data_IF_806975312837
#
_entry.id   IF_806975312837
#
_cell.length_a   1.000
_cell.length_b   1.000
_cell.length_c   1.000
_cell.angle_alpha   90.00
_cell.angle_beta   90.00
_cell.angle_gamma   90.00
#
_symmetry.space_group_name_H-M   'P 1'
#
loop_
_entity.id
_entity.type
_entity.pdbx_description
1 polymer ?
#
# COMPACT_ATOMS: atom_id res chain seq x y z
N UNK A 1 23.11 -17.95 28.62
CA UNK A 1 21.86 -16.32 28.18
C UNK A 1 22.66 -15.26 27.09
N UNK A 2 21.86 -14.81 26.28
CA UNK A 2 22.27 -14.08 25.22
C UNK A 2 22.03 -12.42 26.08
N UNK A 3 23.13 -11.67 26.26
CA UNK A 3 23.12 -10.28 27.41
C UNK A 3 22.22 -9.23 26.06
N UNK A 4 21.38 -9.26 26.57
CA UNK A 4 20.66 -8.28 25.75
C UNK A 4 21.13 -6.93 25.21
N UNK A 5 22.36 -6.28 25.88
CA UNK A 5 23.03 -5.30 25.84
C UNK A 5 23.61 -5.45 24.52
N UNK A 6 24.16 -6.64 24.40
CA UNK A 6 24.84 -6.95 22.90
C UNK A 6 23.77 -7.03 21.40
N UNK A 7 22.73 -6.40 21.94
CA UNK A 7 21.15 -6.42 20.52
C UNK A 7 21.89 -5.57 20.52
N UNK A 8 22.88 -5.03 19.25
CA UNK A 8 22.57 -3.87 18.17
C UNK A 8 22.14 -3.90 16.91
N UNK A 9 21.51 -3.01 17.02
CA UNK A 9 19.85 -2.75 15.51
C UNK A 9 20.67 -1.89 14.70
N UNK A 10 21.15 -2.23 13.61
CA UNK A 10 20.97 -1.16 12.77
C UNK A 10 20.24 -0.10 12.55
N UNK A 11 21.56 1.00 12.68
CA UNK A 11 20.76 2.42 12.39
C UNK A 11 20.19 2.37 10.85
N UNK A 12 19.27 2.19 10.06
CA UNK A 12 19.08 2.30 9.08
C UNK A 12 18.77 3.96 8.35
N UNK A 13 19.67 4.71 7.56
CA UNK A 13 19.01 5.57 6.73
C UNK A 13 17.65 5.73 6.66
N UNK A 14 17.27 7.05 7.34
CA UNK A 14 15.54 7.92 6.88
C UNK A 14 15.67 7.33 5.58
N UNK A 15 16.22 7.77 4.56
CA UNK A 15 15.95 7.17 3.59
C UNK A 15 16.18 6.55 2.80
N UNK A 16 16.67 5.06 3.71
CA UNK A 16 16.02 3.58 2.52
C UNK A 16 14.74 3.30 3.72
N UNK A 17 14.63 3.90 4.80
CA UNK A 17 13.54 3.17 5.15
C UNK A 17 12.29 4.23 4.41
N UNK A 18 12.53 5.00 4.20
CA UNK A 18 11.53 6.08 3.24
C UNK A 18 11.12 5.34 1.54
N UNK A 19 12.23 5.28 0.89
CA UNK A 19 12.48 4.08 0.00
C UNK A 19 11.32 2.73 0.06
N UNK A 20 12.02 2.28 1.37
CA UNK A 20 11.45 0.68 1.67
C UNK A 20 9.76 1.05 1.78
N UNK A 21 9.24 2.06 2.52
CA UNK A 21 8.13 2.43 2.51
C UNK A 21 6.98 2.29 1.33
N UNK A 22 7.95 3.43 0.60
CA UNK A 22 7.20 4.00 -0.54
C UNK A 22 6.84 2.40 -1.67
N UNK A 23 7.91 1.33 -2.09
CA UNK A 23 7.80 0.32 -2.64
C UNK A 23 6.69 -0.38 -1.97
N UNK A 24 6.56 -0.79 -0.58
CA UNK A 24 5.60 -1.18 0.08
C UNK A 24 4.19 -0.88 -0.45
N UNK A 25 4.16 0.51 -0.34
CA UNK A 25 2.83 0.84 -0.62
C UNK A 25 2.42 1.08 -1.62
N UNK A 26 3.21 1.32 -2.81
CA UNK A 26 3.25 0.71 -4.26
C UNK A 26 3.18 -0.80 -4.42
N UNK A 27 3.31 -1.47 -3.85
CA UNK A 27 3.26 -3.07 -4.26
C UNK A 27 1.49 -3.50 -3.49
N UNK A 28 1.35 -2.53 -2.66
CA UNK A 28 -0.08 -2.81 -1.85
C UNK A 28 -1.14 -2.16 -3.28
N UNK A 29 -0.91 -0.76 -3.46
CA UNK A 29 -1.36 -0.62 -4.40
C UNK A 29 -1.73 -1.27 -6.04
N UNK A 30 -0.43 -1.95 -6.40
CA UNK A 30 -0.61 -2.86 -7.78
C UNK A 30 -1.31 -4.05 -7.80
N UNK A 31 -1.62 -4.84 -6.21
CA UNK A 31 -2.17 -5.92 -5.93
C UNK A 31 -3.98 -5.51 -5.68
N UNK A 32 -4.11 -4.35 -5.35
CA UNK A 32 -5.64 -3.37 -4.94
C UNK A 32 -6.07 -3.09 -6.18
N UNK A 33 -5.69 -2.95 -7.25
CA UNK A 33 -5.60 -2.51 -8.86
C UNK A 33 -6.11 -3.19 -9.34
N UNK A 34 -5.18 -4.96 -9.26
CA UNK A 34 -5.74 -6.65 -9.87
C UNK A 34 -6.74 -6.95 -9.07
N UNK A 35 -6.97 -6.41 -7.82
CA UNK A 35 -8.14 -7.27 -7.50
C UNK A 35 -9.09 -6.40 -7.80
N UNK A 36 -9.76 -4.88 -8.05
CA UNK A 36 -10.18 -4.17 -8.36
C UNK A 36 -10.63 -4.73 -10.06
N UNK A 37 -9.60 -4.53 -10.91
CA UNK A 37 -10.04 -5.27 -11.89
C UNK A 37 -10.82 -6.59 -12.35
N UNK A 38 -10.04 -7.36 -11.84
CA UNK A 38 -11.00 -8.79 -11.61
C UNK A 38 -12.69 -8.52 -11.32
N UNK A 39 -12.78 -7.76 -10.05
CA UNK A 39 -13.70 -7.87 -9.67
C UNK A 39 -15.23 -6.94 -10.45
N UNK A 40 -14.08 -5.26 -11.12
CA UNK A 40 -14.96 -4.52 -12.44
C UNK A 40 -15.39 -6.11 -13.81
N UNK A 41 -14.13 -6.83 -13.93
CA UNK A 41 -14.30 -7.72 -15.35
C UNK A 41 -15.39 -8.92 -14.94
N UNK A 42 -15.69 -9.69 -13.50
CA UNK A 42 -16.49 -10.54 -13.53
C UNK A 42 -17.90 -10.80 -12.77
N UNK A 43 -18.05 -9.02 -11.85
CA UNK A 43 -19.20 -8.83 -11.16
C UNK A 43 -19.65 -7.78 -11.91
N UNK A 44 -18.98 -6.83 -12.86
CA UNK A 44 -19.30 -5.13 -12.97
C UNK A 44 -20.87 -5.05 -13.58
N UNK A 45 -21.71 -6.03 -13.69
CA UNK A 45 -23.38 -6.27 -14.50
C UNK A 45 -24.26 -6.45 -13.00
N UNK A 46 -23.14 -6.78 -12.10
CA UNK A 46 -24.17 -6.83 -10.48
C UNK A 46 -24.09 -5.47 -10.14
N UNK A 47 -24.84 -4.24 -9.72
CA UNK A 47 -25.04 -3.20 -9.19
C UNK A 47 -24.75 -2.97 -7.67
N UNK A 48 -24.52 -4.36 -6.78
CA UNK A 48 -24.48 -4.08 -5.83
C UNK A 48 -23.10 -4.15 -5.30
N UNK A 49 -22.72 -5.34 -6.37
CA UNK A 49 -21.25 -5.40 -6.11
C UNK A 49 -20.22 -4.53 -6.44
N UNK A 50 -20.55 -3.69 -7.76
CA UNK A 50 -20.15 -3.10 -8.60
C UNK A 50 -20.38 -1.26 -7.62
N UNK A 51 -21.15 -1.36 -6.81
CA UNK A 51 -21.52 0.01 -5.76
C UNK A 51 -20.39 -0.78 -4.58
N UNK A 52 -20.44 -1.72 -4.06
CA UNK A 52 -19.65 -1.97 -3.15
C UNK A 52 -17.58 -1.58 -3.60
N UNK A 53 -17.09 -2.77 -4.66
CA UNK A 53 -16.19 -2.25 -5.64
C UNK A 53 -15.66 -0.94 -5.30
N UNK A 54 -16.56 0.15 -5.92
CA UNK A 54 -16.36 1.47 -6.14
C UNK A 54 -16.25 2.04 -4.73
N UNK A 55 -17.14 1.54 -3.80
CA UNK A 55 -16.47 2.46 -2.11
C UNK A 55 -15.03 1.89 -1.85
N UNK A 56 -14.92 0.46 -1.97
CA UNK A 56 -13.79 -0.51 -1.16
C UNK A 56 -12.66 0.69 -2.22
N UNK A 57 -12.68 0.67 -3.59
CA UNK A 57 -11.74 1.68 -4.80
C UNK A 57 -11.20 3.02 -4.37
N UNK A 58 -12.65 3.55 -3.64
CA UNK A 58 -12.24 4.82 -3.49
C UNK A 58 -11.59 5.20 -1.70
N UNK A 59 -11.67 4.15 -0.62
CA UNK A 59 -11.57 3.83 0.68
C UNK A 59 -9.77 3.53 0.58
N UNK A 60 -9.63 2.81 -0.71
CA UNK A 60 -7.99 2.41 -0.10
C UNK A 60 -7.29 2.81 -1.54
N UNK A 61 -7.46 3.30 -3.21
CA UNK A 61 -6.46 3.66 -3.44
C UNK A 61 -6.39 4.96 -3.78
N UNK A 62 -7.17 6.02 -2.89
CA UNK A 62 -6.98 7.59 -2.82
C UNK A 62 -5.96 7.60 -1.61
N UNK A 63 -6.39 6.97 -0.76
CA UNK A 63 -5.26 7.04 0.65
C UNK A 63 -3.58 6.55 0.32
N UNK A 64 -3.77 5.33 -0.62
CA UNK A 64 -2.29 4.60 -1.06
C UNK A 64 -1.74 6.20 -1.86
N UNK A 65 -2.20 6.39 -2.77
CA UNK A 65 -1.86 7.32 -3.18
C UNK A 65 -1.55 9.12 -3.28
N UNK A 66 -2.06 9.07 -1.74
CA UNK A 66 -2.02 10.34 -1.11
C UNK A 66 -0.85 10.24 -0.04
N UNK A 67 -0.81 8.55 0.45
CA UNK A 67 0.69 8.13 1.50
C UNK A 67 1.99 8.02 0.14
N UNK A 68 1.84 7.68 -0.84
CA UNK A 68 2.65 7.27 -2.04
C UNK A 68 3.09 8.45 -2.62
N UNK A 69 2.22 9.88 -2.70
CA UNK A 69 2.77 11.37 -3.29
C UNK A 69 3.48 11.87 -2.01
N UNK A 70 2.90 12.24 -0.67
CA UNK A 70 3.58 12.45 0.34
C UNK A 70 5.66 11.68 0.32
N UNK A 71 5.54 10.16 0.04
CA UNK A 71 6.55 9.81 0.72
C UNK A 71 7.40 9.91 -0.76
N UNK A 72 7.07 10.26 -1.92
CA UNK A 72 7.44 10.82 -3.38
C UNK A 72 8.39 12.33 -2.78
N UNK A 73 7.54 13.12 -1.82
CA UNK A 73 8.15 14.15 -1.67
C UNK A 73 9.35 14.16 -0.84
N UNK A 74 9.24 13.28 -0.09
CA UNK A 74 10.62 13.05 1.29
C UNK A 74 11.63 12.39 0.70
N UNK A 75 11.59 11.88 -0.65
CA UNK A 75 12.56 10.86 -1.06
C UNK A 75 13.20 12.16 -2.02
#
# INVERSE_FOLDING_TARGET
MLDPSQLNFPELPLHTVVLGTFYLVLGAYAIFTAIFYYHWRTYGTDVKVTTYTLVVYFSTTIPLLVVMGVLAFIL
#
